data_IF_761555845073
#
_entry.id   IF_761555845073
#
_cell.length_a   1.000
_cell.length_b   1.000
_cell.length_c   1.000
_cell.angle_alpha   90.00
_cell.angle_beta   90.00
_cell.angle_gamma   90.00
#
_symmetry.space_group_name_H-M   'P 1'
#
loop_
_entity.id
_entity.type
_entity.pdbx_description
1 polymer ?
#
# COMPACT_ATOMS: atom_id res chain seq x y z
N UNK A 1 28.60 -2.12 3.00
CA UNK A 1 28.24 -0.82 3.67
C UNK A 1 28.86 -0.94 5.22
N UNK A 2 28.39 -2.36 6.01
CA UNK A 2 28.74 -2.22 7.72
C UNK A 2 30.49 -2.37 7.48
N UNK A 3 31.55 -3.10 6.45
CA UNK A 3 32.67 -3.01 6.47
C UNK A 3 33.25 -2.02 6.00
N UNK A 4 32.81 -1.30 4.92
CA UNK A 4 33.41 0.12 4.55
C UNK A 4 33.34 0.80 5.37
N UNK A 5 32.15 0.69 6.22
CA UNK A 5 31.82 1.86 7.76
C UNK A 5 32.41 1.52 8.92
N UNK A 6 33.17 0.37 9.37
CA UNK A 6 34.17 -0.01 9.86
C UNK A 6 35.71 0.84 9.76
N UNK A 7 35.64 0.46 8.58
CA UNK A 7 37.48 0.58 7.95
C UNK A 7 37.46 2.26 7.87
N UNK A 8 36.33 2.96 7.97
CA UNK A 8 36.52 4.47 8.07
C UNK A 8 36.50 4.93 9.46
N UNK A 9 35.80 3.99 10.00
CA UNK A 9 35.57 4.87 11.64
C UNK A 9 37.18 4.62 12.38
N UNK A 10 37.97 3.14 11.84
CA UNK A 10 39.24 3.00 12.42
C UNK A 10 39.99 4.26 11.52
N UNK A 11 39.39 4.82 10.90
CA UNK A 11 40.72 6.11 9.99
C UNK A 11 39.44 7.41 9.32
N UNK A 12 39.42 8.20 9.90
CA UNK A 12 38.35 8.94 9.42
C UNK A 12 39.01 10.14 8.40
N UNK A 13 40.20 10.52 8.67
CA UNK A 13 41.22 11.40 7.76
C UNK A 13 41.67 10.82 6.25
N UNK A 14 41.34 9.54 6.21
CA UNK A 14 41.54 8.76 4.74
C UNK A 14 40.12 9.28 3.47
N UNK A 15 40.88 9.66 2.91
CA UNK A 15 39.90 10.25 1.82
C UNK A 15 39.44 9.31 0.46
N UNK A 16 40.55 7.86 0.66
CA UNK A 16 39.89 7.11 0.00
C UNK A 16 39.29 5.91 0.97
N UNK A 17 39.32 5.49 1.91
CA UNK A 17 38.00 4.67 3.20
C UNK A 17 36.83 5.39 3.26
N UNK A 18 37.14 6.88 2.77
CA UNK A 18 35.71 7.67 2.81
C UNK A 18 34.85 7.57 1.60
N UNK A 19 35.75 7.41 0.30
CA UNK A 19 34.87 7.36 -0.86
C UNK A 19 34.68 5.91 -0.99
N UNK A 20 34.83 4.81 -0.29
CA UNK A 20 34.41 2.91 -0.87
C UNK A 20 33.54 3.81 0.60
N UNK A 21 33.41 4.46 1.77
CA UNK A 21 32.17 4.31 2.82
C UNK A 21 30.88 5.02 1.75
N UNK A 22 31.40 5.84 1.37
CA UNK A 22 30.06 6.98 0.69
C UNK A 22 29.62 6.11 -0.90
N UNK A 23 30.38 5.11 -1.20
CA UNK A 23 29.61 4.34 -2.40
C UNK A 23 28.96 3.20 -2.19
N UNK A 24 29.23 2.88 -0.88
CA UNK A 24 28.59 1.56 -0.31
C UNK A 24 26.94 1.86 0.14
N UNK A 25 27.50 3.66 0.60
CA UNK A 25 25.98 3.70 1.37
C UNK A 25 25.33 3.92 0.19
N UNK A 26 25.45 4.70 -0.77
CA UNK A 26 25.11 5.34 -1.96
C UNK A 26 23.88 4.03 -3.02
N UNK A 27 24.85 2.57 -2.66
CA UNK A 27 24.66 1.42 -3.88
C UNK A 27 23.61 0.75 -2.50
N UNK A 28 23.86 0.90 -1.02
CA UNK A 28 22.79 0.20 0.15
C UNK A 28 21.29 1.19 -0.33
N UNK A 29 21.33 2.61 -0.41
CA UNK A 29 20.49 3.31 -0.15
C UNK A 29 19.68 3.38 -1.58
N UNK A 30 20.26 3.01 -2.92
CA UNK A 30 19.49 2.55 -3.99
C UNK A 30 19.00 1.48 -3.95
N UNK A 31 19.32 0.12 -3.46
CA UNK A 31 19.44 -0.68 -3.38
C UNK A 31 17.95 -0.86 -2.14
N UNK A 32 17.86 -0.37 -1.56
CA UNK A 32 16.63 0.17 -0.45
C UNK A 32 15.34 0.65 -0.45
N UNK A 33 15.69 1.66 -1.61
CA UNK A 33 14.78 2.63 -1.85
C UNK A 33 13.93 1.65 -3.54
N UNK A 34 14.85 0.92 -4.04
CA UNK A 34 14.13 -0.49 -5.06
C UNK A 34 13.23 -1.19 -4.07
N UNK A 35 13.32 -1.82 -3.11
CA UNK A 35 12.48 -2.53 -2.36
C UNK A 35 11.62 -2.22 -2.05
N UNK A 36 11.77 -0.54 -1.55
CA UNK A 36 10.27 0.16 -0.61
C UNK A 36 10.00 0.61 -1.85
N UNK A 37 9.80 0.52 -2.85
CA UNK A 37 9.20 0.31 -4.45
C UNK A 37 8.17 -0.94 -4.41
N UNK A 38 9.12 -1.41 -4.47
CA UNK A 38 8.27 -3.29 -5.07
C UNK A 38 7.88 -3.29 -3.66
N UNK A 39 7.58 -3.28 -2.69
CA UNK A 39 6.67 -3.35 -1.39
C UNK A 39 5.97 -2.57 -1.75
N UNK A 40 5.85 -1.38 -2.07
CA UNK A 40 4.73 -0.24 -2.19
C UNK A 40 3.88 -0.82 -3.56
N UNK A 41 4.41 -1.20 -4.04
CA UNK A 41 3.19 -1.48 -5.59
C UNK A 41 2.79 -3.01 -5.26
N UNK A 42 3.29 -3.91 -4.77
CA UNK A 42 2.84 -5.24 -4.00
C UNK A 42 1.66 -4.95 -3.16
N UNK A 43 1.34 -4.03 -2.17
CA UNK A 43 0.38 -3.41 -1.58
C UNK A 43 -0.57 -2.72 -2.44
N UNK A 44 -0.23 -2.45 -3.13
CA UNK A 44 -1.21 -1.65 -3.82
C UNK A 44 -1.98 -2.46 -4.47
N UNK A 45 -1.09 -3.63 -5.50
CA UNK A 45 -1.88 -4.40 -6.06
C UNK A 45 -2.50 -5.35 -5.43
N UNK A 46 -2.63 -5.97 -4.54
CA UNK A 46 -3.13 -7.03 -3.63
C UNK A 46 -4.49 -6.23 -3.26
N UNK A 47 -4.01 -4.45 -2.66
CA UNK A 47 -5.95 -3.83 -2.73
C UNK A 47 -6.52 -3.87 -3.86
N UNK A 48 -6.03 -3.50 -4.94
CA UNK A 48 -6.65 -3.57 -6.32
C UNK A 48 -7.27 -5.10 -6.58
N UNK A 49 -6.66 -5.86 -6.43
CA UNK A 49 -7.13 -6.93 -6.62
C UNK A 49 -8.12 -7.70 -5.80
N UNK A 50 -8.00 -7.41 -4.34
CA UNK A 50 -9.51 -7.30 -3.34
C UNK A 50 -10.37 -6.73 -3.89
N UNK A 51 -10.48 -5.11 -4.28
CA UNK A 51 -11.33 -4.11 -4.47
C UNK A 51 -12.24 -4.98 -5.87
N UNK A 52 -11.28 -5.96 -7.06
CA UNK A 52 -11.99 -6.16 -8.34
C UNK A 52 -12.79 -7.51 -7.18
N UNK A 53 -12.22 -7.87 -6.85
CA UNK A 53 -13.56 -9.08 -6.63
C UNK A 53 -14.06 -8.93 -6.33
N UNK A 54 -14.91 -7.43 -5.32
CA UNK A 54 -15.82 -7.22 -4.55
C UNK A 54 -16.53 -6.62 -5.70
N UNK A 55 -16.27 -5.96 -6.55
CA UNK A 55 -16.68 -5.55 -8.17
C UNK A 55 -17.32 -6.69 -8.57
N UNK A 56 -16.98 -7.49 -9.16
CA UNK A 56 -16.98 -8.66 -9.58
C UNK A 56 -18.53 -9.45 -9.05
N UNK A 57 -17.99 -9.62 -7.83
CA UNK A 57 -19.56 -10.08 -6.51
C UNK A 57 -20.64 -9.13 -6.42
N UNK A 58 -20.87 -7.85 -6.72
CA UNK A 58 -21.55 -7.06 -7.00
C UNK A 58 -21.95 -7.25 -7.92
N UNK A 59 -21.71 -6.85 -9.31
CA UNK A 59 -21.90 -7.50 -10.58
C UNK A 59 -22.59 -8.77 -10.98
N UNK A 60 -21.79 -9.64 -10.47
CA UNK A 60 -22.58 -10.90 -10.23
C UNK A 60 -23.79 -10.97 -10.12
N UNK A 61 -24.01 -10.73 -8.45
CA UNK A 61 -25.28 -10.33 -7.94
C UNK A 61 -26.58 -9.56 -8.36
N UNK A 62 -26.28 -8.28 -9.31
CA UNK A 62 -26.75 -7.56 -10.10
C UNK A 62 -27.80 -7.98 -11.07
N UNK A 63 -27.09 -9.03 -12.08
CA UNK A 63 -27.42 -10.09 -12.90
C UNK A 63 -28.54 -11.25 -12.13
N UNK A 64 -28.25 -11.56 -11.72
CA UNK A 64 -28.83 -12.75 -11.04
C UNK A 64 -30.03 -12.62 -10.03
N UNK A 65 -30.37 -11.40 -9.29
CA UNK A 65 -31.29 -11.43 -8.71
C UNK A 65 -32.55 -10.31 -8.75
N UNK A 66 -33.59 -10.41 -8.48
CA UNK A 66 -35.04 -9.02 -8.49
C UNK A 66 -34.99 -8.50 -7.96
N UNK A 67 -35.12 -7.04 -7.65
CA UNK A 67 -34.28 -6.06 -6.18
C UNK A 67 -34.26 -6.00 -4.84
N UNK A 68 -36.03 -6.56 -4.75
CA UNK A 68 -37.05 -6.42 -3.91
C UNK A 68 -36.66 -6.96 -2.71
N UNK A 69 -35.93 -8.00 -2.51
CA UNK A 69 -35.68 -9.25 -1.91
C UNK A 69 -34.46 -8.99 -0.98
N UNK A 70 -33.51 -8.72 -1.79
CA UNK A 70 -32.42 -8.52 -1.49
C UNK A 70 -31.77 -7.59 -0.59
N UNK A 71 -31.76 -6.84 -0.25
CA UNK A 71 -31.19 -5.56 0.39
C UNK A 71 -30.71 -6.13 2.22
N UNK A 72 -31.48 -7.26 2.53
CA UNK A 72 -31.39 -7.45 3.84
C UNK A 72 -29.80 -8.71 3.92
N UNK A 73 -30.14 -9.39 2.71
CA UNK A 73 -29.09 -10.89 2.58
C UNK A 73 -27.81 -9.72 1.86
N UNK A 74 -27.77 -9.30 1.12
CA UNK A 74 -27.02 -8.32 0.43
C UNK A 74 -25.91 -7.45 1.72
N UNK A 75 -26.60 -7.25 2.06
CA UNK A 75 -25.84 -6.19 3.94
C UNK A 75 -24.84 -7.13 4.54
N UNK A 76 -25.60 -8.62 4.71
CA UNK A 76 -25.35 -9.58 5.70
C UNK A 76 -23.93 -10.58 4.99
N UNK A 77 -24.43 -10.22 4.20
CA UNK A 77 -23.03 -11.50 3.31
C UNK A 77 -22.02 -10.55 2.81
N UNK A 78 -22.39 -8.90 2.11
CA UNK A 78 -21.07 -7.94 1.73
C UNK A 78 -20.69 -7.29 2.49
N UNK A 79 -21.35 -6.72 3.77
CA UNK A 79 -20.64 -6.14 4.16
C UNK A 79 -19.14 -6.20 4.98
N UNK A 80 -19.32 -7.72 5.50
CA UNK A 80 -17.82 -8.16 6.49
C UNK A 80 -16.77 -8.05 5.14
N UNK A 81 -17.34 -8.38 3.62
CA UNK A 81 -15.48 -8.33 2.92
C UNK A 81 -15.85 -6.48 2.47
N UNK A 82 -16.55 -5.90 2.72
CA UNK A 82 -16.31 -4.29 2.39
C UNK A 82 -15.71 -3.82 3.25
N UNK A 83 -16.14 -3.92 4.93
CA UNK A 83 -15.43 -3.61 6.30
C UNK A 83 -14.00 -4.17 6.12
N UNK A 84 -13.66 -5.01 6.27
CA UNK A 84 -11.92 -5.57 5.88
C UNK A 84 -11.29 -4.64 4.60
N UNK A 85 -11.96 -4.26 3.31
CA UNK A 85 -11.53 -3.75 2.18
C UNK A 85 -11.27 -2.32 2.76
N UNK A 86 -12.17 -1.81 3.69
CA UNK A 86 -12.21 -0.42 3.80
C UNK A 86 -10.81 -0.02 5.11
N UNK A 87 -11.11 -1.40 5.65
CA UNK A 87 -9.59 -0.81 6.57
C UNK A 87 -8.45 -0.88 6.30
N UNK A 88 -8.36 -1.84 5.45
CA UNK A 88 -7.29 -1.32 4.23
C UNK A 88 -7.11 -0.72 3.33
N UNK A 89 -7.75 0.17 2.47
CA UNK A 89 -8.07 1.45 2.08
C UNK A 89 -7.84 2.70 3.38
N UNK A 90 -8.48 2.47 4.47
CA UNK A 90 -8.05 3.29 5.53
C UNK A 90 -6.54 3.47 5.74
N UNK A 91 -5.89 2.18 6.16
CA UNK A 91 -4.44 2.03 6.44
C UNK A 91 -3.69 2.98 5.33
N UNK A 92 -4.12 2.40 3.57
CA UNK A 92 -3.24 3.23 2.62
C UNK A 92 -3.89 4.59 2.72
N UNK A 93 -4.96 5.43 3.03
CA UNK A 93 -5.05 6.89 3.14
C UNK A 93 -4.43 7.48 3.89
N UNK A 94 -3.90 6.83 4.98
CA UNK A 94 -2.37 7.50 6.10
C UNK A 94 -1.84 7.45 5.62
N UNK A 95 -1.13 6.73 4.70
CA UNK A 95 0.28 6.62 3.98
C UNK A 95 0.34 7.45 2.93
N UNK A 96 -0.37 8.15 2.35
CA UNK A 96 -0.84 8.79 1.42
C UNK A 96 0.19 10.20 1.33
N UNK A 97 0.67 10.36 0.56
CA UNK A 97 1.53 12.51 0.87
C UNK A 97 0.41 12.85 0.77
N UNK A 98 -0.46 12.63 -0.86
CA UNK A 98 -1.16 13.55 -1.27
C UNK A 98 -2.69 13.88 -0.55
N UNK A 99 -2.58 15.17 -0.36
CA UNK A 99 -3.86 15.45 0.05
C UNK A 99 -5.31 15.30 -0.67
N UNK A 100 -5.13 15.59 -1.77
CA UNK A 100 -6.38 15.27 -2.57
C UNK A 100 -6.87 13.94 -2.85
N UNK A 101 -5.79 12.72 -2.95
CA UNK A 101 -6.27 11.66 -2.85
C UNK A 101 -7.07 11.23 -1.70
N UNK A 102 -6.58 11.47 -0.43
CA UNK A 102 -7.07 10.93 0.93
C UNK A 102 -8.22 12.24 1.04
N UNK A 103 -8.45 13.03 0.81
CA UNK A 103 -9.85 13.44 0.81
C UNK A 103 -10.71 12.72 -0.44
N UNK A 104 -10.60 12.49 -1.33
CA UNK A 104 -10.89 11.71 -2.49
C UNK A 104 -12.01 10.37 -1.34
N UNK A 105 -10.76 9.70 -1.07
CA UNK A 105 -10.70 8.23 -0.29
C UNK A 105 -12.09 8.52 1.21
N UNK A 106 -11.63 9.74 1.82
CA UNK A 106 -13.00 10.28 2.84
C UNK A 106 -14.09 10.22 2.47
N UNK A 107 -14.37 10.54 0.68
CA UNK A 107 -15.82 10.97 0.59
C UNK A 107 -16.44 10.01 -0.02
N UNK A 108 -15.71 9.17 -0.46
CA UNK A 108 -16.53 7.65 -0.93
C UNK A 108 -16.97 7.31 0.54
N UNK A 109 -15.93 6.95 1.18
CA UNK A 109 -16.39 6.32 2.77
C UNK A 109 -17.59 6.83 3.36
N UNK A 110 -17.66 8.15 3.53
CA UNK A 110 -19.22 8.44 3.40
C UNK A 110 -20.52 8.61 2.62
N UNK A 111 -20.29 8.27 1.26
CA UNK A 111 -21.03 7.92 0.53
C UNK A 111 -22.03 6.39 0.55
N UNK A 112 -21.51 5.65 1.21
CA UNK A 112 -21.77 4.06 1.90
C UNK A 112 -22.17 4.24 2.87
N UNK A 113 -21.98 4.85 4.11
CA UNK A 113 -22.65 4.48 5.39
C UNK A 113 -24.30 5.04 5.24
#
# INVERSE_FOLDING_TARGET
>A
MSLAAREFADDPCSSLKRGNMVRAARNLLSAVTRLLILADMVDVHLLLKSLRVVEDDSERRSRTLPVKENSSIISKLLGPQYSKIWDVIEQRSISLNDKKAKEFIKRQKTRMG
#
